data_IF_852508097891
#
_entry.id   IF_852508097891
#
_cell.length_a   1.000
_cell.length_b   1.000
_cell.length_c   1.000
_cell.angle_alpha   90.00
_cell.angle_beta   90.00
_cell.angle_gamma   90.00
#
_symmetry.space_group_name_H-M   'P 1'
#
loop_
_entity.id
_entity.type
_entity.pdbx_description
1 polymer ?
#
# COMPACT_ATOMS: atom_id res chain seq x y z
N UNK A 1 4.25 -25.71 -19.01
CA UNK A 1 4.13 -24.49 -19.35
C UNK A 1 5.05 -24.11 -18.22
N UNK A 2 6.26 -23.43 -17.99
CA UNK A 2 6.79 -23.05 -16.85
C UNK A 2 5.76 -22.10 -16.34
N UNK A 3 5.78 -22.77 -14.85
CA UNK A 3 5.11 -21.72 -13.68
C UNK A 3 5.25 -20.28 -14.24
N UNK A 4 6.87 -19.66 -13.97
CA UNK A 4 6.94 -18.80 -14.53
C UNK A 4 5.95 -17.77 -15.67
N UNK A 5 6.13 -18.44 -16.57
CA UNK A 5 5.62 -18.09 -18.00
C UNK A 5 3.92 -17.70 -17.66
N UNK A 6 3.56 -18.50 -16.77
CA UNK A 6 1.72 -18.50 -16.37
C UNK A 6 1.57 -17.26 -15.63
N UNK A 7 2.95 -17.13 -14.50
CA UNK A 7 2.39 -16.13 -13.38
C UNK A 7 2.71 -14.55 -14.55
N UNK A 8 3.63 -14.32 -15.20
CA UNK A 8 3.89 -12.91 -16.03
C UNK A 8 2.60 -12.89 -17.06
N UNK A 9 2.07 -14.08 -17.74
CA UNK A 9 0.48 -14.42 -19.08
C UNK A 9 -0.45 -13.46 -17.53
N UNK A 10 -0.56 -14.14 -16.64
CA UNK A 10 -1.40 -13.84 -15.44
C UNK A 10 -1.48 -12.21 -15.17
N UNK A 11 -0.14 -11.92 -15.14
CA UNK A 11 0.11 -10.22 -14.55
C UNK A 11 -0.08 -9.22 -15.45
N UNK A 12 0.07 -9.94 -17.44
CA UNK A 12 0.00 -8.99 -18.17
C UNK A 12 -1.80 -8.73 -18.50
N UNK A 13 -2.54 -9.86 -18.60
CA UNK A 13 -3.60 -10.30 -18.43
C UNK A 13 -4.40 -9.46 -17.15
N UNK A 14 -4.28 -9.43 -15.83
CA UNK A 14 -4.55 -8.48 -15.09
C UNK A 14 -4.39 -6.90 -15.02
N UNK A 15 -3.12 -6.45 -16.03
CA UNK A 15 -3.03 -4.96 -15.91
C UNK A 15 -3.95 -4.90 -17.12
N UNK A 16 -3.99 -5.33 -18.26
CA UNK A 16 -4.81 -5.34 -19.22
C UNK A 16 -6.37 -5.01 -18.94
N UNK A 17 -6.84 -5.96 -18.07
CA UNK A 17 -8.69 -5.78 -17.56
C UNK A 17 -8.14 -4.71 -17.00
N UNK A 18 -7.43 -4.61 -15.91
CA UNK A 18 -7.71 -3.01 -14.88
C UNK A 18 -7.67 -2.42 -15.71
N UNK A 19 -6.50 -2.01 -16.76
CA UNK A 19 -6.66 -0.73 -17.76
C UNK A 19 -7.52 -0.35 -18.03
N UNK A 20 -8.42 -1.86 -19.06
CA UNK A 20 -9.89 -1.62 -20.04
C UNK A 20 -11.11 -0.94 -18.58
N UNK A 21 -10.84 -1.67 -18.00
CA UNK A 21 -12.12 -1.01 -16.42
C UNK A 21 -11.70 -0.02 -15.98
N UNK A 22 -10.30 1.33 -15.91
CA UNK A 22 -9.94 2.19 -15.40
C UNK A 22 -10.63 3.23 -16.57
N UNK A 23 -9.86 2.52 -17.79
CA UNK A 23 -10.56 3.40 -18.94
C UNK A 23 -11.94 3.58 -19.68
N UNK A 24 -13.08 2.43 -19.04
CA UNK A 24 -14.12 2.30 -19.58
C UNK A 24 -15.27 3.11 -18.20
N UNK A 25 -14.49 2.92 -16.97
CA UNK A 25 -15.55 3.81 -15.98
C UNK A 25 -15.27 5.57 -15.73
N UNK A 26 -13.87 6.01 -16.46
CA UNK A 26 -13.65 7.26 -16.75
C UNK A 26 -14.70 7.72 -18.18
N UNK A 27 -14.70 6.64 -18.97
CA UNK A 27 -15.78 7.28 -20.18
C UNK A 27 -17.04 7.42 -19.99
N UNK A 28 -17.57 6.28 -18.35
CA UNK A 28 -19.23 6.91 -18.50
C UNK A 28 -19.11 8.02 -17.52
N UNK A 29 -17.91 8.09 -16.59
CA UNK A 29 -18.13 9.57 -15.61
C UNK A 29 -18.94 10.75 -16.05
N UNK A 30 -19.90 11.35 -15.87
CA UNK A 30 -21.02 12.50 -16.70
C UNK A 30 -19.82 13.57 -16.29
N UNK A 31 -19.51 14.42 -17.18
CA UNK A 31 -19.14 15.83 -17.38
C UNK A 31 -18.32 15.86 -18.46
N UNK A 32 -17.64 17.20 -18.89
CA UNK A 32 -16.78 17.06 -19.58
C UNK A 32 -15.50 17.71 -19.00
N UNK A 33 -14.25 17.72 -19.13
CA UNK A 33 -13.31 18.47 -18.34
C UNK A 33 -12.89 19.51 -18.69
N UNK A 34 -13.17 20.38 -20.31
CA UNK A 34 -13.26 21.23 -20.60
C UNK A 34 -14.14 22.73 -19.66
N UNK A 35 -15.38 22.27 -19.27
CA UNK A 35 -16.27 22.94 -18.46
C UNK A 35 -15.27 23.03 -16.99
N UNK A 36 -14.84 22.30 -16.61
CA UNK A 36 -14.31 22.35 -15.04
C UNK A 36 -12.77 23.14 -15.55
N UNK A 37 -12.45 23.44 -16.38
CA UNK A 37 -11.15 24.01 -16.52
C UNK A 37 -11.68 25.55 -16.65
N UNK A 38 -12.63 25.72 -17.72
CA UNK A 38 -12.64 27.17 -18.22
C UNK A 38 -14.10 27.86 -17.56
N UNK A 39 -14.26 27.17 -16.68
CA UNK A 39 -15.69 27.19 -16.30
C UNK A 39 -16.64 27.09 -17.14
N UNK A 40 -18.04 27.25 -16.51
CA UNK A 40 -19.39 26.63 -17.08
C UNK A 40 -19.78 28.16 -18.17
N UNK A 41 -19.43 29.29 -17.66
CA UNK A 41 -19.80 30.53 -18.76
C UNK A 41 -18.92 30.60 -19.72
N UNK A 42 -17.70 29.79 -19.79
CA UNK A 42 -16.99 29.89 -20.61
C UNK A 42 -17.34 29.65 -22.67
N UNK A 43 -16.89 30.27 -23.13
CA UNK A 43 -17.60 30.09 -24.76
C UNK A 43 -17.23 28.89 -25.56
N UNK A 44 -18.40 28.90 -26.23
CA UNK A 44 -18.17 27.26 -26.67
C UNK A 44 -17.32 27.04 -27.82
N UNK A 45 -16.93 28.28 -28.30
CA UNK A 45 -15.89 28.06 -29.05
C UNK A 45 -14.45 27.47 -28.21
N UNK A 46 -14.47 28.55 -27.17
CA UNK A 46 -13.41 27.69 -26.43
C UNK A 46 -13.22 26.20 -25.85
N UNK A 47 -14.29 25.87 -25.64
CA UNK A 47 -14.84 24.41 -25.18
C UNK A 47 -14.43 23.48 -25.81
N UNK A 48 -14.88 23.72 -27.13
CA UNK A 48 -14.82 23.05 -28.20
C UNK A 48 -13.57 22.66 -28.84
N UNK A 49 -12.52 24.01 -28.62
CA UNK A 49 -10.95 23.77 -29.02
C UNK A 49 -10.45 23.16 -28.28
N UNK A 50 -10.46 23.48 -26.73
CA UNK A 50 -10.53 22.45 -25.74
C UNK A 50 -10.24 21.12 -25.62
N UNK A 51 -11.58 20.62 -25.93
CA UNK A 51 -11.98 19.54 -26.45
C UNK A 51 -10.98 18.36 -27.40
N UNK A 52 -11.11 19.66 -28.50
CA UNK A 52 -10.14 18.94 -29.70
C UNK A 52 -8.65 18.83 -29.47
N UNK A 53 -8.10 19.73 -28.36
CA UNK A 53 -6.99 19.63 -27.87
C UNK A 53 -6.57 18.55 -27.15
N UNK A 54 -7.41 18.20 -26.16
CA UNK A 54 -7.41 17.07 -25.64
C UNK A 54 -8.14 15.75 -25.86
N UNK A 55 -8.03 15.51 -27.47
CA UNK A 55 -8.84 14.52 -27.83
C UNK A 55 -10.14 14.01 -27.29
N UNK A 56 -10.78 14.81 -26.93
CA UNK A 56 -12.19 13.86 -26.35
C UNK A 56 -13.18 14.24 -27.61
N UNK A 57 -12.85 14.42 -28.80
CA UNK A 57 -13.42 14.31 -29.75
C UNK A 57 -13.49 12.86 -31.15
N UNK A 58 -12.27 12.21 -31.02
CA UNK A 58 -12.10 10.76 -31.07
C UNK A 58 -12.94 9.62 -30.48
N UNK A 59 -13.15 8.72 -31.01
CA UNK A 59 -13.76 7.32 -30.64
C UNK A 59 -13.13 7.29 -29.94
N UNK A 60 -13.68 6.57 -28.64
CA UNK A 60 -12.60 6.09 -27.11
C UNK A 60 -12.63 4.65 -27.37
N UNK A 61 -12.74 4.09 -28.50
CA UNK A 61 -11.55 2.89 -28.69
C UNK A 61 -10.15 3.41 -29.11
N UNK A 62 -10.08 3.85 -30.06
CA UNK A 62 -8.85 5.05 -30.55
C UNK A 62 -8.23 5.41 -29.25
N UNK A 63 -9.19 6.27 -28.38
CA UNK A 63 -8.34 7.10 -27.50
C UNK A 63 -7.41 5.80 -26.36
N UNK A 64 -8.58 4.51 -25.81
CA UNK A 64 -7.77 3.53 -25.48
C UNK A 64 -6.55 2.91 -26.35
N UNK A 65 -6.71 2.87 -27.03
CA UNK A 65 -5.22 2.47 -27.65
C UNK A 65 -4.82 3.38 -28.09
N UNK A 66 -4.49 4.19 -28.04
CA UNK A 66 -3.65 5.62 -27.66
C UNK A 66 -2.91 5.71 -26.95
N UNK A 67 -3.53 5.84 -25.61
CA UNK A 67 -3.15 5.48 -24.58
C UNK A 67 -2.49 3.96 -23.72
N UNK A 68 -3.11 3.09 -24.18
CA UNK A 68 -1.79 1.74 -24.20
C UNK A 68 -0.85 1.97 -24.82
N UNK A 69 -1.09 2.64 -25.94
CA UNK A 69 0.16 2.28 -26.58
C UNK A 69 1.42 3.66 -25.94
N UNK A 70 1.35 4.45 -25.35
CA UNK A 70 1.68 5.44 -24.18
C UNK A 70 2.61 5.12 -23.36
N UNK A 71 1.47 4.47 -22.87
CA UNK A 71 2.22 3.28 -21.62
C UNK A 71 3.77 2.52 -21.93
N UNK A 72 3.29 1.80 -22.83
CA UNK A 72 4.22 1.23 -23.42
C UNK A 72 5.41 1.75 -23.49
N UNK A 73 5.83 3.23 -23.86
CA UNK A 73 6.36 4.48 -24.22
C UNK A 73 7.08 4.62 -22.86
N UNK A 74 6.32 4.56 -21.78
CA UNK A 74 6.51 5.55 -20.89
C UNK A 74 5.47 6.92 -20.60
N UNK A 75 4.94 6.91 -21.66
CA UNK A 75 3.71 8.26 -21.61
C UNK A 75 2.26 7.29 -21.00
N UNK A 76 2.18 8.48 -19.64
CA UNK A 76 0.99 8.82 -19.14
C UNK A 76 0.65 9.63 -19.54
N UNK A 77 0.88 10.47 -20.99
CA UNK A 77 -0.03 11.57 -20.76
C UNK A 77 0.06 12.94 -20.11
N UNK A 78 -0.42 14.01 -19.81
CA UNK A 78 0.37 15.27 -19.52
C UNK A 78 -1.61 15.64 -18.50
N UNK A 79 -1.16 15.71 -17.27
CA UNK A 79 -1.92 16.23 -16.06
C UNK A 79 -3.08 17.73 -17.13
N UNK A 80 -4.54 17.51 -16.83
CA UNK A 80 -5.20 18.70 -17.33
C UNK A 80 -5.23 19.99 -16.23
N UNK A 81 -4.95 19.53 -14.85
CA UNK A 81 -4.57 20.61 -14.12
C UNK A 81 -3.16 20.94 -13.93
N UNK A 82 -2.17 20.16 -13.57
CA UNK A 82 -1.02 20.49 -13.59
C UNK A 82 -0.35 20.95 -14.44
N UNK A 83 -0.89 20.74 -15.90
CA UNK A 83 -0.39 20.66 -17.07
C UNK A 83 1.39 20.36 -17.45
N UNK A 84 1.66 19.17 -16.53
CA UNK A 84 2.58 18.78 -16.74
C UNK A 84 2.45 17.10 -16.40
N UNK A 85 3.48 16.62 -17.61
CA UNK A 85 3.84 15.00 -17.75
C UNK A 85 3.21 14.39 -16.21
N UNK A 86 2.03 13.31 -16.33
CA UNK A 86 1.33 12.11 -15.69
C UNK A 86 3.06 11.44 -15.02
N UNK A 87 3.44 11.06 -15.47
CA UNK A 87 5.06 10.48 -14.94
C UNK A 87 5.94 11.08 -13.72
N UNK A 88 6.07 12.34 -14.25
CA UNK A 88 6.61 13.13 -13.36
C UNK A 88 6.29 13.52 -12.09
N UNK A 89 3.90 13.57 -11.81
CA UNK A 89 3.74 13.85 -10.97
C UNK A 89 4.09 12.73 -10.03
N UNK A 90 3.26 11.75 -10.73
CA UNK A 90 3.61 10.18 -9.71
C UNK A 90 5.25 9.67 -9.27
N UNK A 91 5.99 10.37 -10.02
CA UNK A 91 7.25 10.31 -9.20
C UNK A 91 8.26 10.76 -8.60
N UNK A 92 7.34 12.16 -8.51
CA UNK A 92 7.48 13.05 -7.45
C UNK A 92 6.38 12.66 -5.78
N UNK A 93 5.52 12.25 -6.28
CA UNK A 93 4.41 11.52 -4.91
C UNK A 93 4.74 10.73 -4.34
N UNK A 94 5.40 9.53 -5.25
CA UNK A 94 6.09 8.33 -5.31
C UNK A 94 7.17 8.24 -3.67
N UNK A 95 8.00 9.55 -3.69
CA UNK A 95 9.22 9.74 -2.26
C UNK A 95 8.43 9.62 -1.27
N UNK A 96 7.26 10.54 -1.41
CA UNK A 96 6.05 10.44 0.07
C UNK A 96 5.84 9.19 0.22
N UNK A 97 4.84 8.89 -0.82
CA UNK A 97 4.19 7.48 -0.59
C UNK A 97 5.00 6.12 -0.01
N UNK A 98 6.37 6.32 -0.70
CA UNK A 98 7.23 5.30 -0.84
C UNK A 98 7.98 5.10 0.69
N UNK A 99 7.85 6.33 0.95
CA UNK A 99 8.61 6.68 1.90
C UNK A 99 7.55 6.28 3.41
N UNK A 100 6.45 6.55 3.28
CA UNK A 100 5.27 6.49 3.92
C UNK A 100 5.21 4.74 4.27
N UNK A 101 4.91 4.03 3.49
CA UNK A 101 4.87 2.91 3.37
C UNK A 101 6.36 1.82 3.65
N UNK A 102 7.29 2.19 3.49
CA UNK A 102 8.42 1.48 3.89
C UNK A 102 8.37 1.48 5.18
N UNK A 103 8.37 2.58 6.09
CA UNK A 103 8.31 2.86 7.74
C UNK A 103 7.40 2.08 8.05
N UNK A 104 6.02 2.01 7.74
CA UNK A 104 4.93 1.39 8.13
C UNK A 104 5.09 -0.24 8.14
N UNK A 105 5.61 -0.77 7.38
CA UNK A 105 5.79 -2.01 6.86
C UNK A 105 7.01 -2.34 7.42
N UNK A 106 7.77 -1.59 7.92
CA UNK A 106 9.24 -1.93 9.01
C UNK A 106 8.26 -2.25 10.43
N UNK A 107 7.83 -0.84 10.48
CA UNK A 107 7.05 -0.96 12.00
C UNK A 107 5.91 -2.29 12.54
N UNK A 108 5.32 -2.17 11.14
CA UNK A 108 3.78 -3.47 11.11
C UNK A 108 4.88 -5.28 11.07
N UNK A 109 5.91 -5.30 10.51
CA UNK A 109 6.74 -6.30 10.81
C UNK A 109 7.59 -6.33 11.89
N UNK A 110 8.18 -5.16 12.34
CA UNK A 110 9.13 -5.47 14.10
C UNK A 110 7.88 -5.13 15.25
N UNK A 111 7.12 -5.10 15.58
CA UNK A 111 5.79 -5.10 16.00
C UNK A 111 5.05 -5.95 16.29
N UNK A 112 4.55 -6.74 15.05
CA UNK A 112 3.64 -7.74 14.29
C UNK A 112 4.65 -9.15 15.11
N UNK A 113 5.39 -9.36 14.62
CA UNK A 113 6.62 -10.07 15.32
C UNK A 113 6.53 -10.11 16.42
N UNK A 114 7.42 -9.09 17.02
CA UNK A 114 7.90 -8.98 18.68
C UNK A 114 6.53 -9.40 19.19
N UNK A 115 5.58 -8.87 19.24
CA UNK A 115 4.19 -9.21 19.70
C UNK A 115 3.79 -10.22 19.48
N UNK A 116 3.67 -10.95 18.67
CA UNK A 116 2.94 -11.88 18.27
C UNK A 116 3.60 -13.27 18.83
N UNK A 117 5.01 -13.54 18.67
CA UNK A 117 5.70 -14.48 19.31
C UNK A 117 5.80 -13.95 21.10
N UNK A 118 5.79 -12.96 21.19
CA UNK A 118 5.61 -12.93 22.57
C UNK A 118 4.29 -13.22 23.18
N UNK A 119 3.23 -12.97 22.64
CA UNK A 119 1.96 -13.32 22.99
C UNK A 119 1.58 -14.97 22.50
N UNK A 120 2.16 -15.34 22.01
CA UNK A 120 2.43 -17.05 21.83
C UNK A 120 2.98 -17.44 22.78
N UNK A 121 4.07 -16.92 23.56
CA UNK A 121 4.90 -17.61 24.63
C UNK A 121 4.34 -17.55 25.82
N UNK A 122 3.62 -16.61 26.08
CA UNK A 122 2.50 -16.13 26.99
C UNK A 122 1.29 -16.22 26.81
N UNK A 123 0.25 -17.29 26.35
CA UNK A 123 -0.57 -17.39 25.70
C UNK A 123 -1.77 -17.76 26.92
N UNK A 124 -1.21 -18.18 27.91
CA UNK A 124 -2.05 -18.75 28.97
C UNK A 124 -2.00 -18.13 30.25
N UNK A 125 -0.95 -16.61 30.53
CA UNK A 125 -0.96 -15.97 31.59
C UNK A 125 -1.87 -14.79 30.63
N UNK A 126 -2.59 -14.46 32.41
CA UNK A 126 -3.29 -13.20 32.75
C UNK A 126 -2.97 -12.01 32.06
N UNK A 127 -1.39 -11.82 32.35
CA UNK A 127 -0.67 -10.38 32.16
C UNK A 127 -0.76 -10.02 30.13
N UNK A 128 -1.34 -11.42 29.48
CA UNK A 128 -1.07 -11.56 28.20
C UNK A 128 -2.40 -10.96 27.72
N UNK A 129 -3.45 -10.92 28.27
CA UNK A 129 -4.78 -9.86 28.08
C UNK A 129 -5.05 -8.60 27.64
N UNK A 130 -4.06 -7.97 28.47
CA UNK A 130 -4.18 -6.37 27.70
C UNK A 130 -3.33 -6.02 26.14
N UNK A 131 -2.54 -6.91 26.50
CA UNK A 131 -1.83 -6.65 24.81
C UNK A 131 -2.73 -7.13 23.68
N UNK A 132 -3.31 -8.48 23.95
CA UNK A 132 -4.20 -9.12 23.05
C UNK A 132 -5.11 -8.40 22.64
N UNK A 133 -6.05 -7.69 23.87
CA UNK A 133 -6.86 -6.67 23.78
C UNK A 133 -6.45 -5.88 22.89
N UNK A 134 -5.64 -4.92 23.17
CA UNK A 134 -5.48 -3.63 22.84
C UNK A 134 -4.70 -4.07 21.18
N UNK A 135 -4.50 -4.85 20.81
CA UNK A 135 -4.52 -5.42 19.36
C UNK A 135 -5.61 -5.75 18.97
N UNK A 136 -6.59 -6.14 19.07
CA UNK A 136 -7.66 -6.01 18.85
C UNK A 136 -8.65 -5.20 18.74
N UNK A 137 -8.56 -4.07 19.63
CA UNK A 137 -8.86 -2.81 19.70
C UNK A 137 -8.45 -2.42 18.45
N UNK A 138 -7.41 -2.35 17.84
CA UNK A 138 -6.32 -1.76 17.10
C UNK A 138 -6.43 -1.88 15.75
N UNK A 139 -7.42 -3.20 15.16
CA UNK A 139 -7.99 -3.93 14.10
C UNK A 139 -9.53 -2.93 13.99
N UNK A 140 -10.15 -2.70 14.85
CA UNK A 140 -11.32 -2.06 14.52
C UNK A 140 -11.25 -0.84 14.66
N UNK A 141 -10.12 0.32 15.03
CA UNK A 141 -10.06 1.75 14.69
C UNK A 141 -9.63 2.13 12.94
N UNK A 142 -10.45 2.79 12.31
CA UNK A 142 -9.65 2.91 11.06
C UNK A 142 -8.70 3.78 11.24
N UNK A 143 -7.66 3.65 10.01
CA UNK A 143 -6.52 4.17 10.24
C UNK A 143 -5.99 5.76 10.65
N UNK A 144 -7.68 6.34 9.77
CA UNK A 144 -7.34 7.86 9.72
C UNK A 144 -7.50 8.62 11.41
N UNK A 145 -8.78 7.29 11.39
CA UNK A 145 -9.50 7.82 13.33
C UNK A 145 -7.98 7.90 14.46
N UNK A 146 -7.28 6.66 14.11
CA UNK A 146 -5.68 6.55 15.14
C UNK A 146 -5.12 7.87 14.75
N UNK A 147 -4.84 8.26 13.07
CA UNK A 147 -3.75 9.28 12.59
C UNK A 147 -4.51 10.65 13.37
N UNK A 148 -6.20 11.29 13.97
CA UNK A 148 -6.36 11.60 14.41
C UNK A 148 -5.69 12.08 15.71
N UNK A 149 -6.32 11.07 16.40
CA UNK A 149 -5.94 10.46 18.13
C UNK A 149 -4.18 10.99 17.97
N UNK A 150 -3.67 10.35 17.10
CA UNK A 150 -2.14 10.31 17.61
C UNK A 150 -1.52 11.67 17.59
N UNK A 151 -2.72 12.79 16.40
CA UNK A 151 -2.04 14.16 16.59
C UNK A 151 -2.24 14.94 17.75
N UNK A 152 -3.96 14.58 18.07
CA UNK A 152 -4.08 15.24 19.47
C UNK A 152 -3.10 15.32 20.54
N UNK A 153 -2.85 13.74 20.59
CA UNK A 153 -1.80 13.74 21.87
C UNK A 153 -0.47 14.32 21.51
N UNK A 154 0.27 13.88 20.15
CA UNK A 154 1.93 14.14 20.41
C UNK A 154 1.93 15.86 19.72
N UNK A 155 0.96 16.11 19.06
CA UNK A 155 1.02 17.33 18.29
C UNK A 155 0.77 18.60 19.29
N UNK A 156 -0.89 18.40 19.33
CA UNK A 156 -1.37 19.41 19.92
C UNK A 156 -1.16 19.86 21.19
N UNK A 157 -1.64 18.15 21.87
CA UNK A 157 -0.77 18.21 23.37
C UNK A 157 0.27 18.07 24.00
N UNK A 158 1.49 17.16 23.62
CA UNK A 158 2.74 17.32 23.58
C UNK A 158 3.65 18.40 23.04
N UNK A 159 3.34 18.69 21.80
CA UNK A 159 3.81 18.97 21.27
C UNK A 159 5.58 18.18 20.69
N UNK A 160 5.70 17.62 20.54
CA UNK A 160 6.54 16.88 20.03
C UNK A 160 7.02 16.46 18.75
N UNK A 161 5.79 16.39 18.18
CA UNK A 161 5.82 16.05 16.32
C UNK A 161 5.29 17.14 15.69
N UNK A 162 5.21 17.05 14.53
CA UNK A 162 4.84 18.03 13.33
C UNK A 162 3.38 16.89 13.25
N UNK A 163 2.28 17.90 12.65
CA UNK A 163 0.52 17.51 12.13
C UNK A 163 0.73 17.38 10.64
N UNK A 164 1.37 18.32 9.88
CA UNK A 164 1.50 18.90 8.80
C UNK A 164 2.74 18.80 7.97
N UNK A 165 2.62 18.10 6.59
CA UNK A 165 3.59 18.15 6.24
C UNK A 165 4.45 17.00 5.50
N UNK A 166 5.67 17.30 4.69
CA UNK A 166 5.96 15.88 4.73
C UNK A 166 7.26 16.89 4.24
N UNK A 167 8.83 16.05 4.68
CA UNK A 167 9.80 17.07 4.61
C UNK A 167 11.27 15.92 4.15
N UNK A 168 11.78 16.38 2.64
CA UNK A 168 12.24 15.37 2.07
C UNK A 168 13.50 14.48 2.85
N UNK A 169 14.04 13.53 2.31
CA UNK A 169 15.31 12.83 2.91
C UNK A 169 16.92 13.81 2.82
N UNK A 170 16.51 14.00 1.29
CA UNK A 170 17.64 15.09 1.12
C UNK A 170 18.13 16.66 1.75
N UNK A 171 16.50 17.40 1.72
CA UNK A 171 16.56 18.52 2.69
C UNK A 171 17.11 18.05 4.48
N UNK A 172 16.11 17.10 5.30
CA UNK A 172 16.63 16.96 6.57
C UNK A 172 16.77 15.72 7.09
N UNK A 173 17.19 14.43 6.76
CA UNK A 173 16.91 13.07 7.33
C UNK A 173 15.98 13.62 8.62
N UNK A 174 16.18 13.83 9.55
CA UNK A 174 15.60 14.00 10.64
C UNK A 174 14.32 14.69 10.72
N UNK A 175 14.50 15.75 9.93
CA UNK A 175 12.63 16.08 9.37
C UNK A 175 11.85 14.84 8.94
N UNK A 176 12.45 14.59 7.69
CA UNK A 176 12.04 13.58 7.38
C UNK A 176 11.27 12.22 8.15
N UNK A 177 11.92 11.90 8.85
CA UNK A 177 11.65 10.84 10.04
C UNK A 177 10.66 11.69 10.78
N UNK A 178 10.86 12.79 11.16
CA UNK A 178 9.75 13.31 12.17
C UNK A 178 8.63 13.61 11.46
N UNK A 179 8.61 13.64 10.15
CA UNK A 179 7.26 14.19 9.61
C UNK A 179 6.69 12.44 9.24
N UNK A 180 6.92 11.63 9.16
CA UNK A 180 6.74 10.05 8.72
C UNK A 180 6.23 9.47 9.95
N UNK A 181 6.63 10.01 11.38
CA UNK A 181 6.37 9.00 12.86
C UNK A 181 4.74 8.54 13.20
N UNK A 182 4.20 10.00 13.12
CA UNK A 182 2.65 9.82 13.19
C UNK A 182 1.97 9.22 12.14
N UNK A 183 1.84 9.39 11.03
CA UNK A 183 1.90 8.79 9.49
C UNK A 183 1.91 7.29 9.89
N UNK A 184 2.94 6.84 9.64
CA UNK A 184 3.43 5.76 9.47
C UNK A 184 2.91 4.70 10.64
N UNK A 185 3.01 5.03 12.09
CA UNK A 185 2.60 4.61 13.47
C UNK A 185 1.07 4.67 13.58
N UNK A 186 0.14 5.60 12.82
CA UNK A 186 -1.44 5.16 12.42
C UNK A 186 -1.96 4.46 11.65
N UNK A 187 -0.67 3.96 10.42
CA UNK A 187 -1.07 2.65 9.96
C UNK A 187 -0.38 1.52 10.69
N UNK A 188 0.29 1.48 10.96
CA UNK A 188 1.02 0.27 11.44
C UNK A 188 0.84 -0.60 12.42
N UNK A 189 -0.07 0.37 13.66
CA UNK A 189 -1.08 -0.04 14.53
C UNK A 189 -2.07 -1.19 14.57
N UNK A 190 -2.47 -0.96 13.21
CA UNK A 190 -3.96 -1.62 12.65
C UNK A 190 -3.42 -2.80 11.83
N UNK A 191 -2.16 -2.07 11.39
CA UNK A 191 -1.44 -3.39 10.44
C UNK A 191 -0.74 -4.22 11.04
N UNK A 192 0.01 -4.15 12.05
CA UNK A 192 0.49 -5.25 12.84
C UNK A 192 -0.28 -5.99 13.53
N UNK A 193 -1.14 -5.28 14.38
CA UNK A 193 -2.81 -6.23 15.21
C UNK A 193 -2.86 -7.26 14.13
N UNK A 194 -3.09 -7.50 12.87
CA UNK A 194 -2.93 -8.67 12.06
C UNK A 194 -1.99 -9.55 12.10
N UNK A 195 -0.97 -8.76 11.85
CA UNK A 195 0.44 -9.68 12.02
C UNK A 195 0.70 -10.24 13.27
N UNK A 196 0.37 -9.64 14.00
CA UNK A 196 0.25 -10.17 15.88
C UNK A 196 -0.56 -11.43 15.76
N UNK A 197 -1.92 -11.79 15.20
CA UNK A 197 -2.52 -12.61 15.28
C UNK A 197 -1.83 -14.20 14.18
N UNK A 198 -1.63 -13.43 13.62
CA UNK A 198 -1.23 -14.49 12.66
C UNK A 198 0.17 -15.53 12.96
N UNK A 199 1.19 -14.52 13.35
CA UNK A 199 2.29 -14.80 14.06
C UNK A 199 2.21 -15.74 15.14
N UNK A 200 1.15 -15.19 16.22
CA UNK A 200 0.61 -16.16 17.51
C UNK A 200 -0.13 -17.36 16.71
N UNK A 201 -1.16 -17.44 16.68
CA UNK A 201 -1.66 -18.71 15.71
C UNK A 201 -0.92 -19.65 14.79
N UNK A 202 0.48 -18.93 13.86
CA UNK A 202 1.18 -19.83 13.31
C UNK A 202 2.34 -20.54 14.49
N UNK A 203 2.82 -19.46 15.46
CA UNK A 203 3.89 -20.22 16.50
C UNK A 203 2.73 -21.34 17.21
N UNK A 204 1.82 -20.77 17.44
CA UNK A 204 1.12 -21.85 18.68
C UNK A 204 0.88 -23.10 17.91
N UNK A 205 0.84 -23.32 16.52
CA UNK A 205 0.81 -24.54 15.22
C UNK A 205 2.10 -24.79 15.62
N UNK A 206 3.02 -24.53 14.72
CA UNK A 206 4.41 -25.07 14.79
C UNK A 206 4.91 -25.54 16.54
N UNK A 207 4.34 -25.01 17.39
CA UNK A 207 5.08 -26.06 18.53
C UNK A 207 4.37 -27.32 19.15
N UNK A 208 3.49 -27.47 18.60
CA UNK A 208 2.72 -28.60 18.41
C UNK A 208 3.33 -29.72 17.57
N UNK A 209 4.37 -29.78 16.63
CA UNK A 209 4.38 -30.60 15.69
C UNK A 209 5.87 -31.46 16.42
N UNK A 210 5.81 -32.52 15.53
CA UNK A 210 6.46 -33.62 16.09
C UNK A 210 8.17 -33.45 16.40
N UNK A 211 8.77 -32.53 14.93
CA UNK A 211 10.15 -32.26 15.31
C UNK A 211 10.10 -31.06 16.54
N UNK A 212 9.36 -30.06 16.76
CA UNK A 212 9.69 -29.92 18.49
C UNK A 212 9.82 -30.67 19.27
N UNK A 213 8.89 -32.00 19.44
CA UNK A 213 9.39 -32.30 20.45
C UNK A 213 10.65 -33.23 20.42
N UNK A 214 10.84 -33.60 19.16
CA UNK A 214 12.67 -34.16 19.31
C UNK A 214 13.68 -33.19 19.55
N UNK A 215 13.32 -31.90 19.16
CA UNK A 215 14.11 -31.27 19.67
C UNK A 215 14.54 -31.17 21.11
N UNK A 216 12.87 -30.99 21.94
CA UNK A 216 13.46 -30.94 23.19
C UNK A 216 14.04 -32.50 23.67
N UNK A 217 13.34 -33.65 22.96
CA UNK A 217 13.98 -35.10 23.61
C UNK A 217 15.77 -35.09 23.43
N UNK A 218 16.36 -33.90 22.13
CA UNK A 218 18.26 -33.54 22.05
C UNK A 218 18.64 -33.11 23.16
N UNK A 219 17.73 -32.71 24.13
CA UNK A 219 18.29 -31.66 25.25
C UNK A 219 18.09 -30.07 24.84
N UNK A 220 17.59 -29.61 23.55
CA UNK A 220 17.55 -28.44 23.41
C UNK A 220 17.06 -27.50 24.22
N UNK A 221 17.32 -26.32 25.02
CA UNK A 221 16.55 -25.35 26.10
C UNK A 221 15.27 -24.79 25.43
N UNK A 222 14.33 -24.15 26.03
CA UNK A 222 13.15 -24.01 25.16
C UNK A 222 13.23 -22.76 24.08
N UNK A 223 14.29 -21.49 24.42
CA UNK A 223 15.05 -20.34 23.94
C UNK A 223 15.69 -20.82 22.50
N UNK A 224 16.27 -22.26 21.91
CA UNK A 224 16.92 -22.30 21.36
C UNK A 224 15.78 -22.96 20.13
N UNK A 225 14.81 -23.36 20.29
CA UNK A 225 13.99 -24.90 20.23
C UNK A 225 13.03 -23.31 19.88
N UNK A 226 12.55 -22.65 20.24
CA UNK A 226 11.84 -21.58 19.75
C UNK A 226 12.30 -20.83 19.04
N UNK A 227 13.33 -20.08 18.64
CA UNK A 227 13.76 -19.13 17.60
C UNK A 227 14.37 -19.63 16.54
N UNK A 228 15.24 -21.01 16.63
CA UNK A 228 15.76 -21.54 15.77
C UNK A 228 14.34 -22.42 15.17
N UNK A 229 13.92 -23.20 16.08
CA UNK A 229 12.98 -24.44 15.05
C UNK A 229 11.32 -24.00 14.88
N UNK A 230 10.97 -23.01 15.59
CA UNK A 230 8.99 -23.06 15.79
C UNK A 230 9.31 -21.83 14.96
N UNK A 231 10.22 -20.28 15.32
CA UNK A 231 9.67 -19.05 14.57
C UNK A 231 9.91 -19.09 13.24
N UNK A 232 11.09 -20.12 12.91
CA UNK A 232 11.94 -19.90 11.15
C UNK A 232 10.23 -20.47 10.83
N UNK A 233 9.90 -21.29 10.90
CA UNK A 233 9.04 -21.99 10.48
C UNK A 233 7.43 -21.53 10.31
N UNK A 234 7.46 -20.88 11.14
CA UNK A 234 6.24 -19.83 11.66
C UNK A 234 5.96 -18.84 10.72
N UNK A 235 7.21 -18.28 10.08
CA UNK A 235 7.49 -17.10 9.34
C UNK A 235 6.71 -17.09 8.00
N UNK A 236 6.98 -18.48 7.51
CA UNK A 236 6.14 -19.09 6.34
C UNK A 236 5.01 -18.77 5.81
N UNK A 237 3.55 -18.80 6.52
CA UNK A 237 2.68 -17.98 6.37
C UNK A 237 2.63 -16.42 6.32
N UNK A 238 3.66 -16.14 7.62
CA UNK A 238 3.44 -14.29 7.93
C UNK A 238 3.99 -13.72 6.29
N UNK A 239 4.83 -14.43 5.65
CA UNK A 239 5.66 -13.72 4.42
C UNK A 239 4.11 -13.33 3.43
N UNK A 240 3.49 -14.10 3.59
CA UNK A 240 1.93 -14.40 2.73
C UNK A 240 1.03 -12.96 3.27
N UNK A 241 1.13 -12.88 4.41
CA UNK A 241 0.14 -11.94 5.36
C UNK A 241 0.70 -10.66 5.24
N UNK A 242 2.10 -10.24 5.40
CA UNK A 242 3.07 -9.70 4.70
C UNK A 242 2.94 -8.55 3.84
N UNK A 243 2.77 -9.78 2.77
CA UNK A 243 2.55 -8.99 1.30
C UNK A 243 1.25 -8.83 1.07
N UNK A 244 0.32 -9.18 1.55
CA UNK A 244 -1.27 -8.55 1.39
C UNK A 244 -1.43 -7.32 2.29
N UNK A 245 -0.65 -7.28 3.69
CA UNK A 245 -0.88 -5.67 4.06
C UNK A 245 0.22 -4.90 3.56
N UNK A 246 1.08 -5.15 2.78
CA UNK A 246 1.82 -4.17 1.62
C UNK A 246 0.85 -3.09 0.59
N UNK A 247 0.09 -4.26 0.08
CA UNK A 247 -1.12 -3.97 -0.81
C UNK A 247 -1.96 -3.08 -0.13
N UNK A 248 -2.66 -3.14 1.47
CA UNK A 248 -3.25 -2.61 2.18
C UNK A 248 -2.80 -1.67 2.89
N UNK A 249 -1.57 -1.34 2.86
CA UNK A 249 -0.62 0.04 3.49
C UNK A 249 -1.01 0.93 2.18
N UNK A 250 -0.68 0.46 1.02
CA UNK A 250 -0.94 1.05 -0.22
C UNK A 250 -2.30 1.91 -0.33
N UNK A 251 -3.35 1.22 0.09
CA UNK A 251 -4.38 1.40 -0.26
C UNK A 251 -5.16 2.44 1.11
N UNK A 252 -4.94 2.28 2.13
CA UNK A 252 -4.80 2.88 3.48
C UNK A 252 -4.05 4.14 3.53
N UNK A 253 -2.82 4.33 3.12
CA UNK A 253 -2.16 5.61 2.91
C UNK A 253 -2.83 6.80 2.30
N UNK A 254 -3.75 6.53 1.66
CA UNK A 254 -4.50 7.51 0.65
C UNK A 254 -5.34 8.31 1.40
N UNK A 255 -5.93 7.78 2.61
CA UNK A 255 -6.55 8.91 3.42
C UNK A 255 -5.87 9.46 4.48
N UNK A 256 -4.43 8.78 5.22
CA UNK A 256 -3.77 8.81 6.09
C UNK A 256 -3.00 10.38 5.38
N UNK A 257 -2.77 10.35 4.06
CA UNK A 257 -1.48 11.23 3.48
C UNK A 257 -2.54 12.52 3.18
N UNK A 258 -3.75 12.02 3.31
CA UNK A 258 -4.52 13.75 3.02
C UNK A 258 -4.88 14.31 4.84
N UNK A 259 -5.06 13.08 5.37
CA UNK A 259 -5.44 13.81 7.07
C UNK A 259 -3.83 14.64 7.22
N UNK A 260 -2.61 13.61 6.95
CA UNK A 260 -1.40 14.90 7.13
C UNK A 260 -1.03 15.53 6.16
N UNK A 261 -1.90 16.24 5.21
CA UNK A 261 -1.46 17.03 4.30
C UNK A 261 -0.42 16.76 3.74
N UNK A 262 -0.08 15.45 3.41
CA UNK A 262 1.41 14.89 2.27
C UNK A 262 1.14 14.97 0.96
N UNK A 263 2.33 15.32 0.48
CA UNK A 263 1.77 15.55 -1.16
C UNK A 263 2.11 14.17 -1.70
N UNK A 264 1.74 12.81 -1.62
CA UNK A 264 1.77 11.77 -1.99
C UNK A 264 1.05 11.30 -3.27
N UNK A 265 0.88 10.14 -3.36
CA UNK A 265 0.26 9.67 -4.53
C UNK A 265 -1.74 9.78 -4.27
N UNK A 266 -1.53 9.42 -2.98
CA UNK A 266 -3.24 9.40 -2.12
C UNK A 266 -3.86 10.84 -2.73
N UNK A 267 -3.26 11.84 -2.31
CA UNK A 267 -3.61 12.99 -2.16
C UNK A 267 -3.58 13.95 -3.83
N UNK A 268 -2.57 13.16 -4.37
CA UNK A 268 -2.65 13.47 -5.79
C UNK A 268 -4.36 12.81 -6.51
N UNK A 269 -4.43 11.60 -6.44
CA UNK A 269 -5.28 10.94 -6.35
C UNK A 269 -7.19 11.77 -6.24
N UNK A 270 -7.13 11.85 -4.92
CA UNK A 270 -8.21 13.13 -4.09
C UNK A 270 -8.54 13.94 -4.99
N UNK A 271 -7.03 15.17 -5.47
CA UNK A 271 -7.19 15.96 -6.25
C UNK A 271 -7.99 15.64 -7.81
N UNK A 272 -7.37 14.71 -8.15
CA UNK A 272 -7.65 14.31 -9.85
C UNK A 272 -9.03 14.39 -9.72
N UNK A 273 -9.74 13.49 -8.86
CA UNK A 273 -10.89 12.88 -8.67
C UNK A 273 -11.57 14.41 -9.09
N UNK A 274 -11.32 15.59 -7.76
CA UNK A 274 -12.12 16.80 -7.47
C UNK A 274 -12.11 17.68 -8.68
N UNK A 275 -11.05 17.53 -9.13
CA UNK A 275 -10.38 18.10 -10.61
C UNK A 275 -10.59 17.63 -12.25
N UNK A 276 -11.19 16.37 -12.09
CA UNK A 276 -11.79 15.63 -12.90
C UNK A 276 -10.51 15.15 -14.13
N UNK A 277 -9.41 15.16 -13.90
CA UNK A 277 -7.88 15.17 -14.29
C UNK A 277 -8.25 13.98 -14.62
N UNK A 278 -8.71 13.34 -16.22
CA UNK A 278 -9.00 11.74 -16.52
C UNK A 278 -7.48 11.70 -16.78
N UNK A 279 -6.49 12.14 -17.44
CA UNK A 279 -5.32 11.67 -17.38
C UNK A 279 -4.25 11.14 -16.25
N UNK A 280 -4.50 12.23 -15.50
CA UNK A 280 -3.73 11.92 -14.01
C UNK A 280 -4.21 10.53 -12.93
N UNK A 281 -5.78 10.52 -13.46
CA UNK A 281 -6.33 10.01 -12.65
C UNK A 281 -6.18 8.30 -13.24
N UNK A 282 -6.33 7.96 -14.23
CA UNK A 282 -6.04 6.66 -15.04
C UNK A 282 -4.32 6.59 -14.59
N UNK A 283 -3.79 7.22 -15.21
CA UNK A 283 -2.32 7.26 -14.33
C UNK A 283 -2.02 6.91 -13.11
N UNK A 284 -2.25 7.44 -12.11
CA UNK A 284 -1.97 6.87 -11.23
C UNK A 284 -3.42 5.33 -10.74
N UNK A 285 -4.32 5.11 -11.14
CA UNK A 285 -5.16 3.97 -10.77
C UNK A 285 -4.36 2.59 -11.50
N UNK A 286 -3.76 3.04 -12.81
CA UNK A 286 -2.99 1.99 -13.24
C UNK A 286 -1.57 2.11 -12.59
N UNK A 287 -1.54 3.12 -12.24
CA UNK A 287 -0.04 2.91 -11.55
C UNK A 287 0.08 1.62 -9.80
N UNK A 288 -1.09 2.24 -9.33
CA UNK A 288 -1.15 1.92 -8.16
C UNK A 288 -1.62 0.33 -8.44
N UNK A 289 -2.48 -0.05 -9.26
CA UNK A 289 -2.61 -1.63 -9.65
C UNK A 289 -1.74 -2.51 -9.94
N UNK A 290 -0.10 -1.78 -10.95
CA UNK A 290 1.29 -2.22 -11.21
C UNK A 290 1.57 -2.76 -10.09
N UNK A 291 1.65 -1.91 -9.23
CA UNK A 291 2.50 -1.80 -7.53
C UNK A 291 1.89 -3.28 -6.86
N UNK A 292 0.06 -3.49 -7.03
CA UNK A 292 -0.16 -4.24 -6.20
C UNK A 292 0.08 -5.47 -7.00
N UNK A 293 -0.21 -5.54 -8.06
CA UNK A 293 0.52 -6.79 -8.77
C UNK A 293 2.15 -7.12 -8.66
N UNK A 294 2.53 -6.36 -8.86
CA UNK A 294 4.15 -6.50 -8.49
C UNK A 294 4.41 -6.81 -7.41
N UNK A 295 4.00 -6.13 -6.50
CA UNK A 295 4.00 -6.59 -4.54
C UNK A 295 3.33 -8.39 -4.34
N UNK A 296 2.45 -8.63 -5.43
CA UNK A 296 2.06 -10.39 -5.59
C UNK A 296 2.74 -10.80 -6.00
N UNK A 297 3.24 -10.43 -7.08
CA UNK A 297 4.30 -11.53 -7.67
C UNK A 297 5.39 -11.46 -7.02
N UNK A 298 5.61 -10.62 -6.22
CA UNK A 298 7.33 -10.42 -5.43
C UNK A 298 7.35 -11.62 -4.96
N UNK A 299 5.76 -11.46 -3.61
CA UNK A 299 5.55 -12.33 -3.02
C UNK A 299 5.60 -13.90 -3.18
N UNK A 300 4.65 -13.97 -4.17
CA UNK A 300 4.86 -15.36 -4.92
C UNK A 300 6.07 -15.97 -5.08
N UNK A 301 7.24 -15.05 -5.49
CA UNK A 301 8.66 -15.20 -5.59
C UNK A 301 9.39 -15.45 -4.26
N UNK A 302 9.12 -15.08 -3.27
CA UNK A 302 9.68 -15.07 -2.14
C UNK A 302 8.75 -16.73 -1.56
N UNK A 303 7.87 -17.45 -2.02
CA UNK A 303 7.41 -18.69 -1.77
C UNK A 303 8.27 -19.52 -2.69
N UNK A 304 7.92 -19.40 -3.39
CA UNK A 304 8.84 -20.28 -4.28
C UNK A 304 10.07 -20.35 -3.89
N UNK A 305 10.90 -19.56 -3.64
CA UNK A 305 12.18 -19.36 -2.44
C UNK A 305 12.37 -20.13 -1.07
N UNK A 306 10.97 -20.00 -0.59
CA UNK A 306 10.89 -20.50 0.95
C UNK A 306 10.76 -21.72 1.38
N UNK A 307 9.28 -22.32 0.00
CA UNK A 307 8.78 -23.68 -0.10
C UNK A 307 9.19 -24.40 -1.56
N UNK A 308 10.53 -24.86 -1.18
CA UNK A 308 10.14 -25.45 -3.02
C UNK A 308 9.05 -26.45 -3.08
N UNK A 309 8.33 -26.69 -2.67
CA UNK A 309 7.70 -28.09 -2.54
C UNK A 309 6.36 -27.21 -3.57
N UNK A 310 6.36 -25.78 -3.91
CA UNK A 310 5.45 -25.28 -4.21
C UNK A 310 5.96 -25.32 -5.79
N UNK A 311 7.10 -25.51 -6.53
CA UNK A 311 7.23 -25.73 -7.63
C UNK A 311 6.94 -26.68 -8.68
N UNK A 312 6.85 -27.73 -7.53
CA UNK A 312 6.20 -29.02 -8.12
C UNK A 312 4.73 -29.27 -8.86
N UNK A 313 4.00 -28.48 -8.88
CA UNK A 313 2.77 -28.18 -9.06
C UNK A 313 2.46 -26.84 -10.02
#
# INVERSE_FOLDING_TARGET
>A
MNYYIQKVAGLLVTLLLVSFITFSVFQILPGNPAYIILGVDADPMQIEALNKSMGLDKPALVRYVDWIAGLFRGDLGVSYRYQQPVAQLISDALEVTGSLAIITLILTLIIGVLAGVWLADHSDKWYSLPLSMLSQVSISIPSFCMAIFLISIFTVGLKWLPSIGFVSFSESPSGWLKSLILPSCSLALGTSAIVIRYVKVSVNGQRKQDYVRTAYSKGLGKNKVMYRHVLRNSLIPVVTIFGMTAADILGGSIIVENVFSMPGIGRLISVSISSRDLPLLQGLTFYLALIVVVCNFAVDLIYSLVDPRIRLK
#
